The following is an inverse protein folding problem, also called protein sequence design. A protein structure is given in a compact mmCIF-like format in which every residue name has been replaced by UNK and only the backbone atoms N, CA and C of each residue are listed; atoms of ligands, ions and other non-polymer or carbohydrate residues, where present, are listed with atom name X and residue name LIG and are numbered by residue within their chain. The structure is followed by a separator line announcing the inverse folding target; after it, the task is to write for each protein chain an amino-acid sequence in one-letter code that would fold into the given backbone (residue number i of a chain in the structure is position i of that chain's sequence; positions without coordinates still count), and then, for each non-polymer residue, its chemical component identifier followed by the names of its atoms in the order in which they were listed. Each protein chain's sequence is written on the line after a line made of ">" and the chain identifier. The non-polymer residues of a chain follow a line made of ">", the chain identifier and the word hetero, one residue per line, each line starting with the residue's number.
data_IF_214466437299
#
_entry.id   IF_214466437299
#
_cell.length_a   1.000
_cell.length_b   1.000
_cell.length_c   1.000
_cell.angle_alpha   90.00
_cell.angle_beta   90.00
_cell.angle_gamma   90.00
#
_symmetry.space_group_name_H-M   'P 1'
#
loop_
_entity.id
_entity.type
_entity.pdbx_description
1 polymer ?
#
# COMPACT_ATOMS: atom_id res chain seq x y z
N UNK A 1 -8.30 -2.82 -4.48
CA UNK A 1 -8.80 -4.17 -3.91
C UNK A 1 -7.38 -5.08 -2.99
N UNK A 2 -7.46 -5.11 -1.83
CA UNK A 2 -6.27 -5.35 -0.61
C UNK A 2 -5.64 -6.53 -2.21
N UNK A 3 -4.51 -6.46 -1.85
CA UNK A 3 -3.94 -7.56 -2.04
C UNK A 3 -3.50 -8.39 -0.88
N UNK A 4 -3.83 -9.44 -0.14
CA UNK A 4 -3.26 -10.12 1.01
C UNK A 4 -1.98 -9.90 1.01
N UNK A 5 -0.97 -9.60 1.80
CA UNK A 5 0.36 -10.27 1.98
C UNK A 5 0.47 -11.42 2.17
N UNK A 6 0.88 -12.11 1.26
CA UNK A 6 1.58 -13.47 1.55
C UNK A 6 3.11 -13.00 1.59
N UNK A 7 3.72 -12.49 2.73
CA UNK A 7 4.76 -11.96 2.96
C UNK A 7 5.80 -12.94 2.75
N UNK A 8 7.22 -13.32 2.60
CA UNK A 8 7.98 -13.91 1.53
C UNK A 8 8.43 -15.62 3.00
N UNK A 9 8.00 -14.85 4.18
CA UNK A 9 7.81 -16.20 5.73
C UNK A 9 6.90 -16.98 5.08
N UNK A 10 5.68 -16.68 4.13
CA UNK A 10 4.80 -17.81 4.03
C UNK A 10 5.16 -18.92 3.00
N UNK A 11 5.66 -17.66 1.79
CA UNK A 11 6.19 -18.50 0.35
C UNK A 11 7.11 -19.95 0.82
N UNK A 12 7.94 -19.73 2.38
CA UNK A 12 8.96 -20.55 2.11
C UNK A 12 8.95 -22.27 3.04
N UNK A 13 7.08 -22.22 3.26
CA UNK A 13 6.64 -23.18 4.35
C UNK A 13 5.80 -23.82 3.30
N UNK A 14 5.46 -23.05 1.65
CA UNK A 14 4.75 -24.06 0.66
C UNK A 14 6.17 -24.66 -0.20
N UNK A 15 7.33 -23.74 -0.06
CA UNK A 15 8.17 -24.47 -0.90
C UNK A 15 9.08 -25.70 -1.08
N UNK A 16 8.59 -25.94 0.38
CA UNK A 16 9.29 -27.68 1.47
C UNK A 16 8.53 -28.93 0.61
N UNK A 17 7.72 -28.86 0.12
CA UNK A 17 6.74 -30.11 -0.19
C UNK A 17 6.94 -30.23 -2.11
N UNK A 18 7.71 -31.02 -2.40
CA UNK A 18 7.86 -31.98 -3.45
C UNK A 18 7.49 -33.16 -3.26
N UNK A 19 6.61 -33.83 -4.09
CA UNK A 19 6.02 -35.30 -4.63
C UNK A 19 5.52 -36.17 -3.51
N UNK A 20 4.20 -36.19 -3.85
CA UNK A 20 3.68 -37.59 -3.94
C UNK A 20 2.28 -37.62 -3.57
N UNK A 21 0.76 -38.45 -4.36
CA UNK A 21 0.37 -38.98 -4.49
C UNK A 21 -1.02 -38.69 -3.45
N UNK A 22 -2.09 -38.22 -4.68
CA UNK A 22 -3.69 -38.62 -4.56
C UNK A 22 -3.91 -39.17 -3.38
N UNK A 23 -5.18 -38.44 -2.74
CA UNK A 23 -5.97 -39.38 -1.96
C UNK A 23 -7.38 -38.49 -1.77
N UNK A 24 -8.76 -38.58 -2.46
CA UNK A 24 -9.85 -37.98 -2.39
C UNK A 24 -10.21 -38.12 -0.52
N UNK A 25 -10.41 -36.73 0.27
CA UNK A 25 -11.48 -37.05 1.14
C UNK A 25 -12.52 -35.79 0.99
N UNK A 26 -13.58 -36.25 1.14
CA UNK A 26 -14.97 -35.52 0.97
C UNK A 26 -15.08 -34.97 2.11
N UNK A 27 -14.82 -33.36 2.40
CA UNK A 27 -14.93 -32.52 3.22
C UNK A 27 -16.24 -31.96 3.05
N UNK A 28 -17.61 -32.25 3.89
CA UNK A 28 -18.92 -31.45 4.37
C UNK A 28 -18.49 -30.25 4.60
N UNK A 29 -19.88 -29.34 4.41
CA UNK A 29 -19.51 -27.92 4.21
C UNK A 29 -20.58 -27.41 4.77
N UNK A 30 -20.41 -26.62 5.77
CA UNK A 30 -20.97 -25.58 6.55
C UNK A 30 -20.54 -24.67 7.39
N UNK A 31 -20.74 -22.85 6.89
CA UNK A 31 -20.84 -22.36 7.59
C UNK A 31 -19.46 -21.18 7.78
N UNK A 32 -19.29 -20.38 6.69
CA UNK A 32 -18.75 -18.92 6.86
C UNK A 32 -19.55 -18.17 6.48
N UNK A 33 -19.75 -16.99 6.94
CA UNK A 33 -20.21 -16.00 5.92
C UNK A 33 -19.11 -15.00 4.93
N UNK A 34 -20.46 -15.23 3.75
CA UNK A 34 -19.72 -14.85 2.48
C UNK A 34 -17.99 -13.98 2.33
N UNK A 35 -17.03 -14.06 2.28
CA UNK A 35 -16.25 -13.43 1.47
C UNK A 35 -16.52 -13.73 -0.19
N UNK A 36 -16.57 -12.66 -0.75
CA UNK A 36 -16.86 -12.71 -2.10
C UNK A 36 -15.26 -12.99 -2.65
N UNK A 37 -15.81 -13.91 -3.71
CA UNK A 37 -14.41 -14.68 -4.33
C UNK A 37 -13.50 -13.62 -5.03
N UNK A 38 -12.57 -13.02 -4.68
CA UNK A 38 -11.55 -12.62 -5.03
C UNK A 38 -10.56 -13.53 -6.16
N UNK A 39 -10.54 -13.01 -7.54
CA UNK A 39 -9.76 -13.45 -8.37
C UNK A 39 -8.34 -12.86 -8.20
N UNK A 40 -7.78 -14.15 -7.98
CA UNK A 40 -6.42 -13.59 -8.38
C UNK A 40 -5.41 -12.20 -8.76
N UNK A 41 -4.84 -11.23 -8.19
CA UNK A 41 -3.80 -10.19 -9.04
C UNK A 41 -3.11 -10.70 -9.34
N UNK A 42 -3.10 -10.72 -10.84
CA UNK A 42 -2.11 -10.63 -11.96
C UNK A 42 -1.37 -9.60 -11.68
N UNK A 43 -0.16 -9.19 -11.78
CA UNK A 43 0.90 -7.94 -11.44
C UNK A 43 0.07 -7.40 -13.13
N UNK A 44 -0.42 -5.71 -12.96
CA UNK A 44 -0.83 -5.30 -13.75
C UNK A 44 -0.23 -5.43 -15.12
N UNK A 45 -0.60 -6.05 -16.21
CA UNK A 45 -0.50 -6.01 -17.60
C UNK A 45 -0.65 -4.42 -17.56
N UNK A 46 0.33 -4.06 -18.65
CA UNK A 46 0.54 -3.51 -19.65
C UNK A 46 -0.93 -2.93 -20.74
N UNK A 47 -0.89 -1.91 -20.62
CA UNK A 47 -1.70 -1.05 -21.36
C UNK A 47 -1.80 -2.29 -22.77
N UNK A 48 -2.78 -2.39 -23.01
CA UNK A 48 -3.36 -3.57 -24.07
C UNK A 48 -3.81 -2.30 -25.02
N UNK A 49 -3.47 -2.61 -26.16
CA UNK A 49 -3.70 -1.25 -27.71
C UNK A 49 -5.10 -1.28 -27.81
N UNK A 50 -5.60 0.05 -28.55
CA UNK A 50 -6.51 0.37 -29.21
C UNK A 50 -5.61 0.43 -30.87
N UNK A 51 -5.21 -0.47 -31.56
CA UNK A 51 -4.83 -0.48 -32.39
C UNK A 51 -4.74 -1.79 -33.17
N UNK A 52 -6.02 -2.66 -34.05
CA UNK A 52 -5.91 -3.73 -35.20
C UNK A 52 -7.60 -3.43 -35.67
N UNK A 53 -7.43 -2.66 -36.61
CA UNK A 53 -8.18 -2.35 -38.05
C UNK A 53 -7.66 -1.42 -39.02
N UNK A 54 -6.93 -2.11 -39.74
CA UNK A 54 -6.17 -1.27 -41.35
C UNK A 54 -4.75 -1.24 -40.73
N UNK A 55 -4.20 -2.11 -41.41
CA UNK A 55 -2.23 -1.65 -42.03
C UNK A 55 -2.31 -0.87 -42.69
N UNK A 56 -1.92 0.60 -43.17
CA UNK A 56 -1.53 1.37 -43.82
C UNK A 56 -0.33 1.90 -43.77
N UNK A 57 1.00 1.89 -44.24
CA UNK A 57 2.47 2.14 -44.56
C UNK A 57 2.07 3.01 -43.03
N UNK A 58 3.27 3.10 -42.26
CA UNK A 58 3.45 4.26 -41.26
C UNK A 58 4.46 5.22 -42.09
N UNK A 59 3.90 6.07 -42.81
CA UNK A 59 4.97 7.59 -43.13
C UNK A 59 6.18 7.50 -41.81
N UNK A 60 7.22 7.93 -42.08
CA UNK A 60 8.33 8.69 -40.97
C UNK A 60 7.20 10.08 -40.71
N UNK A 61 6.63 9.76 -39.29
CA UNK A 61 5.97 10.97 -38.65
C UNK A 61 7.45 12.27 -38.27
N UNK A 62 7.73 12.78 -39.21
CA UNK A 62 8.47 14.17 -39.02
C UNK A 62 8.26 15.30 -37.84
N UNK A 63 8.83 14.48 -36.43
CA UNK A 63 8.95 14.62 -35.02
C UNK A 63 9.74 16.85 -35.11
N UNK A 64 8.83 17.46 -35.49
CA UNK A 64 8.92 18.63 -35.76
C UNK A 64 10.07 18.81 -33.99
N UNK A 65 10.97 19.97 -34.55
CA UNK A 65 12.09 20.15 -33.45
C UNK A 65 11.90 20.40 -32.28
N UNK A 66 11.81 20.14 -31.16
CA UNK A 66 12.11 20.35 -30.14
C UNK A 66 12.71 21.73 -29.86
N UNK A 67 12.08 22.73 -29.39
CA UNK A 67 12.02 24.21 -28.71
C UNK A 67 12.31 24.18 -27.16
N UNK A 68 13.31 24.27 -26.67
CA UNK A 68 13.28 24.36 -25.33
C UNK A 68 12.25 25.55 -24.70
N UNK A 69 11.84 25.62 -23.50
CA UNK A 69 11.48 26.86 -23.07
C UNK A 69 12.26 28.20 -22.51
N UNK A 70 13.02 27.78 -21.81
CA UNK A 70 13.81 28.60 -22.17
C UNK A 70 15.64 28.46 -22.32
N UNK A 71 16.57 29.08 -22.49
CA UNK A 71 17.85 29.10 -22.55
C UNK A 71 18.66 28.03 -21.54
N UNK A 72 19.45 26.67 -21.93
CA UNK A 72 20.11 25.90 -21.08
C UNK A 72 21.34 26.70 -19.90
N UNK A 73 20.92 26.58 -19.12
CA UNK A 73 22.22 27.08 -18.29
C UNK A 73 23.75 26.57 -18.17
N UNK A 74 23.48 24.97 -17.97
CA UNK A 74 24.36 24.48 -17.78
C UNK A 74 24.62 22.93 -19.01
N UNK A 75 23.50 23.32 -20.09
CA UNK A 75 24.29 22.95 -21.52
C UNK A 75 24.09 21.24 -21.07
N UNK A 76 23.79 20.35 -20.02
CA UNK A 76 23.46 19.26 -20.07
C UNK A 76 23.78 17.96 -21.29
N UNK A 77 23.56 18.16 -22.24
CA UNK A 77 23.09 17.54 -23.93
C UNK A 77 24.80 17.73 -24.34
N UNK A 78 25.55 18.45 -23.93
CA UNK A 78 27.02 18.17 -24.05
C UNK A 78 27.82 17.22 -22.81
N UNK A 79 29.23 16.94 -22.76
CA UNK A 79 29.32 16.43 -21.71
C UNK A 79 30.89 16.81 -21.66
N UNK A 80 31.10 17.82 -22.47
CA UNK A 80 32.29 18.68 -22.29
C UNK A 80 31.83 19.73 -21.41
N UNK A 81 30.42 20.23 -21.41
CA UNK A 81 30.29 21.16 -20.21
C UNK A 81 29.98 20.37 -18.61
N UNK A 82 29.42 19.55 -18.78
CA UNK A 82 29.19 18.64 -17.30
C UNK A 82 29.63 17.60 -17.50
N UNK A 83 30.97 17.15 -17.22
CA UNK A 83 31.46 15.63 -16.99
C UNK A 83 30.39 14.57 -16.50
N UNK A 84 30.41 13.20 -16.65
CA UNK A 84 29.43 12.49 -16.01
C UNK A 84 29.62 12.19 -14.35
N UNK A 85 30.96 12.55 -13.90
CA UNK A 85 31.62 12.56 -12.51
C UNK A 85 30.68 13.78 -11.77
N UNK A 86 30.60 14.64 -12.49
CA UNK A 86 30.31 15.80 -11.78
C UNK A 86 28.58 16.41 -11.57
N UNK A 87 27.89 15.22 -12.05
CA UNK A 87 26.57 15.17 -12.31
C UNK A 87 26.05 14.94 -10.98
N UNK A 88 26.93 14.70 -9.73
CA UNK A 88 26.03 14.48 -8.27
C UNK A 88 26.06 15.82 -7.96
N UNK A 89 27.04 16.70 -8.34
CA UNK A 89 27.03 17.91 -7.65
C UNK A 89 25.71 19.01 -7.87
N UNK A 90 25.18 18.92 -8.99
CA UNK A 90 23.57 18.95 -9.03
C UNK A 90 22.43 18.91 -8.32
N UNK A 91 21.32 19.69 -7.86
CA UNK A 91 20.25 19.34 -7.14
C UNK A 91 18.95 20.13 -7.94
N UNK A 92 17.75 19.46 -8.14
CA UNK A 92 16.45 20.30 -8.33
C UNK A 92 15.75 20.62 -7.15
N UNK A 93 15.16 21.83 -7.15
CA UNK A 93 13.70 22.07 -6.88
C UNK A 93 12.79 22.20 -7.49
N UNK A 94 11.60 21.55 -7.10
CA UNK A 94 10.25 21.17 -8.25
C UNK A 94 9.38 22.37 -7.85
N UNK A 95 9.19 23.22 -7.67
CA UNK A 95 8.03 23.84 -7.00
C UNK A 95 6.38 22.95 -7.88
N UNK A 96 5.73 22.91 -6.79
CA UNK A 96 4.13 22.42 -7.48
C UNK A 96 2.76 23.11 -6.92
N UNK A 97 1.86 23.13 -7.72
CA UNK A 97 0.96 23.66 -7.11
C UNK A 97 -0.34 22.62 -7.44
N UNK A 98 -1.35 22.93 -6.18
CA UNK A 98 -2.69 21.66 -6.51
C UNK A 98 -3.77 22.72 -6.79
N UNK A 99 -4.83 22.67 -7.80
CA UNK A 99 -5.53 23.89 -8.32
C UNK A 99 -5.52 25.26 -8.21
N UNK A 100 -3.93 25.52 -8.90
CA UNK A 100 -3.23 26.65 -8.90
C UNK A 100 -2.89 26.89 -7.41
N UNK A 101 -2.83 26.65 -6.92
CA UNK A 101 -2.26 27.00 -5.00
C UNK A 101 -0.96 26.17 -5.15
N UNK A 102 -0.32 27.24 -4.77
CA UNK A 102 1.56 26.49 -4.61
C UNK A 102 1.41 25.54 -3.24
N UNK A 103 1.51 24.47 -3.02
CA UNK A 103 1.84 23.35 -2.21
C UNK A 103 3.65 23.53 -2.10
N UNK A 104 4.55 24.67 -2.22
CA UNK A 104 5.84 24.28 -1.74
C UNK A 104 6.83 23.46 -3.02
N UNK A 105 7.84 23.72 -2.60
CA UNK A 105 8.84 22.99 -3.45
C UNK A 105 9.40 21.66 -2.88
N UNK A 106 9.42 20.46 -3.53
CA UNK A 106 10.24 19.10 -3.65
C UNK A 106 11.93 19.33 -3.87
N UNK A 107 13.09 19.33 -3.44
CA UNK A 107 14.11 19.42 -3.41
C UNK A 107 14.86 18.13 -3.79
N UNK A 108 15.57 17.76 -5.01
CA UNK A 108 15.93 16.55 -5.38
C UNK A 108 17.39 16.25 -5.51
N UNK A 109 18.03 15.30 -5.27
CA UNK A 109 19.51 15.27 -5.37
C UNK A 109 19.74 13.71 -6.31
N UNK A 110 20.73 13.20 -6.62
CA UNK A 110 21.01 12.19 -7.39
C UNK A 110 21.73 11.56 -8.01
N UNK A 111 21.97 10.51 -7.77
CA UNK A 111 22.39 9.23 -8.12
C UNK A 111 23.57 9.18 -9.13
N UNK A 112 24.48 9.78 -9.70
CA UNK A 112 25.05 10.05 -11.28
C UNK A 112 26.21 8.75 -10.61
N UNK A 113 26.37 8.12 -9.66
CA UNK A 113 27.65 7.03 -9.45
C UNK A 113 26.63 5.72 -10.16
N UNK A 114 25.36 5.65 -10.09
CA UNK A 114 24.21 4.54 -9.96
C UNK A 114 24.09 4.79 -11.39
N UNK A 115 23.19 6.03 -12.02
CA UNK A 115 22.40 6.18 -13.01
C UNK A 115 22.51 7.31 -13.92
N UNK A 116 24.54 7.32 -14.45
CA UNK A 116 24.47 9.07 -15.08
C UNK A 116 23.63 8.91 -15.99
N UNK A 117 22.92 8.05 -16.93
CA UNK A 117 22.56 8.63 -17.98
C UNK A 117 21.07 8.72 -18.05
N UNK A 118 20.24 8.14 -16.95
CA UNK A 118 19.12 8.77 -16.39
C UNK A 118 19.37 10.46 -15.70
N UNK A 119 19.93 10.63 -15.02
CA UNK A 119 20.37 11.84 -14.17
C UNK A 119 21.18 13.50 -15.40
N UNK A 120 21.76 12.44 -16.23
CA UNK A 120 21.86 13.81 -17.48
C UNK A 120 20.66 13.72 -17.80
N UNK A 121 20.04 13.09 -18.46
CA UNK A 121 18.74 13.16 -19.39
C UNK A 121 18.15 14.23 -18.61
N UNK A 122 17.30 13.60 -17.33
CA UNK A 122 16.16 13.98 -16.27
C UNK A 122 17.04 15.72 -16.27
N UNK A 123 18.26 15.89 -16.07
CA UNK A 123 18.85 17.29 -15.20
C UNK A 123 18.84 18.49 -16.51
N UNK A 124 18.85 17.75 -18.06
CA UNK A 124 18.86 18.45 -19.18
C UNK A 124 17.58 19.09 -19.53
N UNK A 125 16.37 17.55 -19.17
CA UNK A 125 14.66 18.34 -19.57
C UNK A 125 14.68 19.29 -18.11
N UNK A 126 15.12 19.16 -16.90
CA UNK A 126 15.02 20.51 -16.02
C UNK A 126 15.46 21.41 -16.56
N UNK A 127 16.53 21.81 -17.02
CA UNK A 127 17.75 23.02 -17.56
C UNK A 127 16.48 23.59 -18.87
N UNK A 128 16.65 22.74 -19.45
CA UNK A 128 15.62 23.26 -20.70
C UNK A 128 13.96 24.04 -20.36
N UNK A 129 13.53 24.02 -19.09
CA UNK A 129 12.14 24.08 -18.89
C UNK A 129 11.01 22.92 -18.97
N UNK A 130 11.61 21.79 -19.53
CA UNK A 130 10.83 20.61 -20.26
C UNK A 130 9.51 20.94 -19.35
N UNK A 131 10.07 20.69 -18.00
CA UNK A 131 8.11 20.05 -17.06
C UNK A 131 7.70 21.32 -16.36
N UNK A 132 8.21 22.48 -17.01
CA UNK A 132 7.65 23.66 -16.53
C UNK A 132 6.23 23.69 -17.02
N UNK A 133 5.32 23.42 -15.81
CA UNK A 133 3.57 23.75 -16.59
C UNK A 133 2.54 21.92 -16.94
N UNK A 134 4.17 21.31 -17.23
CA UNK A 134 3.68 19.89 -16.29
C UNK A 134 2.98 19.46 -15.94
N UNK A 135 2.32 18.39 -15.99
CA UNK A 135 1.07 17.62 -15.07
C UNK A 135 2.00 16.21 -14.09
N UNK A 136 1.78 15.94 -12.71
CA UNK A 136 1.16 15.00 -12.56
C UNK A 136 0.19 14.41 -12.64
N UNK A 137 0.23 13.16 -13.46
CA UNK A 137 -1.16 12.29 -14.63
C UNK A 137 -1.74 11.22 -13.96
N UNK A 138 -0.87 10.95 -12.78
CA UNK A 138 -1.18 10.05 -12.03
C UNK A 138 -0.64 9.98 -10.61
N UNK A 139 -1.08 9.43 -9.25
CA UNK A 139 -1.02 9.69 -8.04
C UNK A 139 -1.90 8.43 -8.12
N UNK A 140 -0.82 7.98 -7.04
CA UNK A 140 -1.44 6.35 -5.69
C UNK A 140 -0.98 6.89 -4.67
N UNK A 141 -1.59 7.01 -3.84
CA UNK A 141 -1.10 7.33 -2.44
C UNK A 141 -0.65 6.02 -1.94
N UNK A 142 -0.92 4.92 -1.74
CA UNK A 142 -0.35 3.90 -1.47
C UNK A 142 1.26 3.02 -2.35
N UNK A 143 1.67 4.37 -2.74
CA UNK A 143 2.82 3.22 -3.85
C UNK A 143 3.42 4.89 -4.51
N UNK A 144 3.03 5.73 -5.29
CA UNK A 144 3.75 6.76 -6.08
C UNK A 144 3.04 8.07 -6.86
N UNK A 145 3.70 9.16 -7.14
CA UNK A 145 3.43 9.93 -7.81
C UNK A 145 4.15 10.08 -9.15
N UNK A 146 3.83 10.22 -10.23
CA UNK A 146 3.93 9.95 -11.40
C UNK A 146 3.92 11.19 -12.39
N UNK A 147 4.34 12.06 -13.06
CA UNK A 147 4.56 13.25 -13.75
C UNK A 147 5.81 13.24 -15.10
N UNK A 148 5.39 14.21 -15.74
CA UNK A 148 6.29 14.75 -16.67
C UNK A 148 6.27 14.01 -17.53
N UNK A 149 5.04 13.71 -18.05
CA UNK A 149 3.88 13.52 -19.80
C UNK A 149 3.83 14.83 -20.49
N UNK A 150 4.43 14.85 -21.52
CA UNK A 150 3.90 16.01 -22.33
C UNK A 150 2.61 16.39 -22.71
N UNK A 151 1.97 15.26 -22.90
CA UNK A 151 0.51 14.93 -23.29
C UNK A 151 -0.19 15.15 -21.86
N UNK A 152 -0.18 15.17 -20.62
CA UNK A 152 -0.72 15.33 -19.36
C UNK A 152 -0.93 14.29 -18.89
N UNK A 153 -1.17 12.91 -20.18
CA UNK A 153 -2.32 11.80 -20.00
C UNK A 153 -1.17 10.10 -20.04
N UNK A 154 0.14 10.17 -19.74
CA UNK A 154 0.72 9.38 -19.48
C UNK A 154 1.07 8.37 -21.11
N UNK A 155 0.81 9.03 -22.14
CA UNK A 155 1.21 8.66 -23.34
C UNK A 155 2.36 9.13 -23.84
N UNK A 156 2.70 10.46 -23.48
CA UNK A 156 3.46 10.92 -24.45
C UNK A 156 5.04 10.79 -23.93
N UNK A 157 5.93 11.10 -24.88
CA UNK A 157 7.12 10.40 -24.88
C UNK A 157 7.87 12.12 -24.54
N UNK A 158 9.43 11.76 -24.64
CA UNK A 158 10.18 12.76 -24.50
C UNK A 158 10.98 13.17 -25.80
N UNK A 159 11.14 14.42 -25.69
CA UNK A 159 11.79 14.92 -27.50
C UNK A 159 13.35 13.94 -27.33
N UNK A 160 14.41 13.71 -26.23
CA UNK A 160 15.43 12.97 -26.41
C UNK A 160 15.57 11.89 -26.71
N UNK A 161 14.36 11.35 -27.25
CA UNK A 161 14.52 9.59 -27.27
C UNK A 161 14.19 9.27 -26.14
N UNK A 162 14.71 7.84 -26.29
CA UNK A 162 14.58 6.62 -25.16
C UNK A 162 16.00 6.14 -24.56
N UNK A 163 16.33 5.93 -23.46
CA UNK A 163 17.19 5.91 -22.39
C UNK A 163 17.64 4.09 -22.06
N UNK A 164 18.87 4.36 -22.33
CA UNK A 164 19.06 2.60 -21.97
C UNK A 164 18.71 2.35 -20.53
N UNK A 165 18.53 0.99 -19.75
CA UNK A 165 17.88 1.24 -18.38
C UNK A 165 19.47 0.82 -17.79
N UNK A 166 19.50 0.92 -16.52
CA UNK A 166 20.56 1.57 -15.31
C UNK A 166 19.97 0.86 -14.49
N UNK A 167 19.38 -0.88 -14.37
CA UNK A 167 18.60 -0.92 -13.36
C UNK A 167 20.07 -1.27 -12.15
N UNK A 168 19.70 -0.86 -10.64
CA UNK A 168 20.78 -1.13 -9.81
C UNK A 168 20.04 -2.32 -8.68
N UNK A 169 20.90 -3.29 -8.21
CA UNK A 169 20.36 -4.29 -6.86
C UNK A 169 21.26 -4.24 -6.16
N UNK A 170 21.99 -3.04 -5.40
CA UNK A 170 22.33 -2.60 -4.60
C UNK A 170 21.05 -1.89 -3.21
N UNK A 171 21.42 -2.54 -2.43
CA UNK A 171 19.81 -2.39 -1.45
C UNK A 171 20.01 -1.10 -1.01
N UNK A 172 21.04 -0.16 -0.99
CA UNK A 172 21.85 1.25 -0.35
C UNK A 172 20.21 2.06 -1.71
N UNK A 173 20.31 1.53 -2.86
CA UNK A 173 19.61 2.54 -3.73
C UNK A 173 18.18 1.74 -4.06
N UNK A 174 17.51 1.01 -3.52
CA UNK A 174 16.55 0.44 -3.48
C UNK A 174 15.27 1.91 -3.77
N UNK A 175 13.70 0.91 -3.83
CA UNK A 175 13.03 1.53 -4.17
C UNK A 175 12.40 1.89 -2.44
N UNK A 176 12.18 3.12 -2.41
CA UNK A 176 11.65 3.75 -0.98
C UNK A 176 11.15 4.93 -0.72
N UNK A 177 10.32 5.26 0.16
CA UNK A 177 9.78 6.65 0.64
C UNK A 177 10.70 7.69 -0.09
N UNK A 178 10.25 9.01 -0.97
CA UNK A 178 10.89 9.89 -1.72
C UNK A 178 12.39 9.73 -2.83
N UNK A 179 12.39 7.96 -3.35
CA UNK A 179 12.93 7.95 -4.34
C UNK A 179 12.78 8.41 -5.02
N UNK A 180 13.28 8.73 -6.48
CA UNK A 180 12.65 9.59 -7.86
C UNK A 180 13.62 8.16 -8.46
N UNK A 181 12.72 7.85 -9.84
CA UNK A 181 12.55 6.86 -10.08
C UNK A 181 11.83 6.82 -11.81
N UNK A 182 12.81 6.72 -13.03
CA UNK A 182 12.44 6.69 -14.57
C UNK A 182 11.01 5.64 -14.77
N UNK A 183 10.18 6.74 -14.86
CA UNK A 183 8.91 5.38 -15.51
C UNK A 183 9.24 4.95 -17.35
N UNK A 184 8.91 3.71 -17.32
CA UNK A 184 9.31 3.45 -18.77
C UNK A 184 7.92 1.91 -19.38
N UNK A 185 8.00 2.04 -20.58
CA UNK A 185 6.91 0.90 -20.99
C UNK A 185 7.58 -0.65 -21.00
N UNK A 186 6.84 -1.31 -21.34
CA UNK A 186 7.45 -2.87 -21.41
C UNK A 186 8.62 -3.20 -21.48
N UNK A 187 9.27 -2.57 -22.74
CA UNK A 187 10.90 -2.73 -22.84
C UNK A 187 11.58 -1.73 -21.99
N UNK A 188 12.52 -2.87 -21.27
CA UNK A 188 13.68 -2.32 -19.79
C UNK A 188 14.13 -1.19 -20.57
N UNK A 189 14.02 -0.30 -21.81
CA UNK A 189 15.26 0.47 -22.78
C UNK A 189 14.27 1.31 -23.38
N UNK A 190 13.13 1.79 -22.89
CA UNK A 190 11.79 2.78 -23.25
C UNK A 190 11.78 4.04 -22.56
N UNK A 191 12.37 3.83 -21.27
CA UNK A 191 12.08 5.30 -20.11
C UNK A 191 12.78 6.64 -21.02
N UNK A 192 11.89 7.59 -21.28
CA UNK A 192 11.96 8.70 -21.99
C UNK A 192 12.11 9.93 -20.75
N UNK A 193 11.03 10.47 -20.40
CA UNK A 193 10.81 11.70 -19.86
C UNK A 193 9.87 11.41 -18.25
N UNK A 194 9.20 10.76 -17.95
CA UNK A 194 8.04 10.71 -17.28
C UNK A 194 8.49 9.35 -16.10
N UNK A 195 8.49 10.30 -15.00
CA UNK A 195 9.31 9.92 -13.86
C UNK A 195 8.75 10.00 -12.60
N UNK A 196 8.60 9.25 -11.80
CA UNK A 196 7.82 8.90 -10.53
C UNK A 196 8.77 9.28 -9.62
N UNK A 197 8.03 9.58 -8.28
CA UNK A 197 8.26 9.80 -6.47
C UNK A 197 7.31 8.99 -5.48
N UNK A 198 8.68 7.74 -5.13
CA UNK A 198 7.76 6.74 -4.16
C UNK A 198 7.40 7.82 -3.01
N UNK A 199 6.28 7.41 -2.74
CA UNK A 199 5.36 8.53 -1.68
C UNK A 199 4.85 7.44 -0.68
N UNK A 200 5.01 5.95 -0.34
CA UNK A 200 4.62 5.03 0.26
C UNK A 200 5.69 3.60 0.54
N UNK A 201 6.00 3.10 1.82
CA UNK A 201 6.79 1.74 1.51
C UNK A 201 5.95 0.59 1.55
N UNK A 202 5.66 0.13 0.33
CA UNK A 202 4.70 -1.46 -0.10
C UNK A 202 5.44 -2.01 -0.43
N UNK A 203 4.95 -3.31 -0.48
CA UNK A 203 5.77 -4.27 -1.29
C UNK A 203 5.84 -4.17 -2.82
N UNK A 204 4.63 -3.50 -3.48
CA UNK A 204 4.71 -2.79 -5.06
C UNK A 204 5.83 -1.76 -4.93
N UNK A 205 6.24 -0.89 -4.08
CA UNK A 205 7.31 -0.36 -4.19
C UNK A 205 8.63 -0.75 -3.94
N UNK A 206 8.86 -2.16 -3.04
CA UNK A 206 9.96 -2.90 -3.54
C UNK A 206 10.10 -3.77 -4.80
N UNK A 207 8.95 -4.19 -5.63
CA UNK A 207 9.34 -4.73 -6.60
C UNK A 207 9.01 -4.28 -7.53
N UNK A 208 9.80 -2.51 -7.61
CA UNK A 208 10.22 -2.01 -8.67
C UNK A 208 11.98 -2.39 -8.55
N UNK A 209 12.35 -2.74 -7.47
CA UNK A 209 13.79 -2.90 -7.23
C UNK A 209 14.45 -3.82 -8.37
N UNK A 210 15.47 -3.79 -9.30
CA UNK A 210 15.91 -4.35 -10.59
C UNK A 210 15.12 -4.54 -11.55
N UNK A 211 13.80 -3.36 -11.80
CA UNK A 211 12.72 -3.54 -12.96
C UNK A 211 12.56 -2.07 -13.23
N UNK A 212 13.34 -0.87 -12.51
CA UNK A 212 12.76 0.32 -12.82
C UNK A 212 14.28 1.00 -12.57
N UNK A 213 14.63 1.95 -12.83
CA UNK A 213 16.24 2.46 -12.83
C UNK A 213 15.51 4.26 -11.70
N UNK A 214 15.83 3.67 -10.57
CA UNK A 214 16.10 4.32 -9.17
C UNK A 214 17.33 5.47 -9.59
N UNK A 215 17.28 6.67 -9.75
CA UNK A 215 18.73 7.46 -10.20
C UNK A 215 18.33 9.06 -8.93
N UNK A 216 17.48 9.02 -8.14
CA UNK A 216 17.74 10.45 -7.25
C UNK A 216 16.89 10.25 -5.92
N UNK A 217 16.83 11.04 -5.12
CA UNK A 217 15.86 10.86 -3.75
C UNK A 217 15.61 12.27 -3.31
N UNK A 218 14.04 12.57 -2.90
CA UNK A 218 13.95 13.59 -2.09
C UNK A 218 15.00 13.99 -1.26
N UNK A 219 15.19 14.86 -0.61
CA UNK A 219 16.10 15.33 0.48
C UNK A 219 15.39 16.42 1.60
N UNK A 220 14.26 17.36 1.09
CA UNK A 220 13.62 18.50 1.54
C UNK A 220 12.21 18.49 0.78
N UNK A 221 11.07 18.51 1.30
CA UNK A 221 9.87 19.25 0.60
C UNK A 221 8.69 17.83 1.06
N UNK A 222 9.09 16.91 2.07
CA UNK A 222 8.16 16.09 2.35
C UNK A 222 6.75 16.36 2.42
N UNK A 223 6.54 17.64 3.04
CA UNK A 223 4.90 18.60 2.67
C UNK A 223 4.37 18.32 1.56
N UNK A 224 5.46 18.93 0.80
CA UNK A 224 4.93 18.91 -0.75
C UNK A 224 4.90 17.94 -1.50
N UNK A 225 5.66 16.84 -0.93
CA UNK A 225 5.08 15.02 -1.82
C UNK A 225 3.80 14.97 -0.92
N UNK A 226 3.77 14.78 0.30
CA UNK A 226 2.39 14.15 1.08
C UNK A 226 1.51 15.01 0.66
N UNK A 227 1.33 16.37 0.32
CA UNK A 227 0.49 17.16 -0.23
C UNK A 227 -0.14 16.73 -1.84
N UNK A 228 0.30 16.21 -2.52
CA UNK A 228 0.78 15.98 -3.71
C UNK A 228 -0.24 14.50 -3.49
N UNK A 229 0.83 13.49 -3.02
CA UNK A 229 -0.09 12.50 -2.82
C UNK A 229 -1.30 12.09 -1.92
N UNK A 230 -1.87 12.69 -1.42
CA UNK A 230 -3.08 12.93 -0.67
C UNK A 230 -4.28 13.75 -1.45
N UNK A 231 -3.87 14.26 -2.65
CA UNK A 231 -4.90 14.74 -3.80
C UNK A 231 -5.68 13.91 -4.20
N UNK A 232 -7.05 14.15 -4.64
CA UNK A 232 -8.20 13.09 -4.47
C UNK A 232 -8.08 13.02 -5.66
N UNK A 233 -8.15 11.60 -5.99
CA UNK A 233 -8.25 10.95 -7.24
C UNK A 233 -9.63 10.52 -7.99
N UNK A 234 -10.05 10.21 -8.89
CA UNK A 234 -10.71 9.97 -9.76
C UNK A 234 -10.99 8.25 -9.78
N UNK A 235 -12.43 7.84 -9.43
CA UNK A 235 -12.50 6.44 -10.12
C UNK A 235 -11.97 6.02 -11.70
N UNK A 236 -10.94 4.98 -11.77
CA UNK A 236 -10.51 4.21 -12.90
C UNK A 236 -11.44 4.10 -14.10
N UNK A 237 -11.20 3.94 -14.96
CA UNK A 237 -12.39 3.09 -16.13
C UNK A 237 -12.15 2.56 -15.54
N UNK A 238 -13.37 1.64 -16.14
CA UNK A 238 -13.91 0.32 -16.09
C UNK A 238 -13.86 -0.65 -14.74
N UNK A 239 -13.59 -0.09 -13.37
CA UNK A 239 -13.29 -0.38 -12.48
C UNK A 239 -11.91 -0.35 -12.24
N UNK A 240 -10.85 0.18 -13.17
CA UNK A 240 -9.56 0.04 -13.13
C UNK A 240 -9.04 0.79 -11.45
N UNK A 241 -7.85 1.18 -11.57
CA UNK A 241 -7.87 1.71 -9.90
C UNK A 241 -7.57 3.09 -9.93
N UNK A 242 -8.01 3.80 -8.76
CA UNK A 242 -8.23 5.39 -9.29
C UNK A 242 -6.49 6.14 -8.91
N UNK A 243 -6.38 7.12 -10.03
CA UNK A 243 -5.02 7.17 -9.80
C UNK A 243 -4.92 8.60 -10.67
N UNK A 244 -6.15 9.06 -11.29
CA UNK A 244 -6.36 10.18 -12.38
C UNK A 244 -6.76 11.55 -11.04
N UNK A 245 -5.90 12.57 -10.70
CA UNK A 245 -5.83 13.68 -10.13
C UNK A 245 -7.73 14.14 -10.46
N UNK A 246 -8.15 14.36 -9.46
CA UNK A 246 -9.65 15.77 -9.44
C UNK A 246 -9.01 17.02 -9.66
N UNK A 247 -8.31 17.36 -8.93
CA UNK A 247 -7.35 19.05 -9.24
C UNK A 247 -6.55 18.91 -10.03
N UNK A 248 -5.76 19.86 -10.75
CA UNK A 248 -4.72 19.71 -11.79
C UNK A 248 -3.55 20.25 -10.59
N UNK A 249 -2.87 18.83 -10.73
CA UNK A 249 -1.26 19.29 -10.07
C UNK A 249 -0.14 19.40 -10.80
N UNK A 250 0.03 20.38 -10.71
CA UNK A 250 1.42 21.29 -11.61
C UNK A 250 2.63 21.10 -11.42
N UNK A 251 3.35 20.82 -11.69
CA UNK A 251 5.17 21.24 -11.49
C UNK A 251 4.73 22.73 -12.36
N UNK A 252 5.21 24.00 -11.78
CA UNK A 252 5.25 25.37 -12.06
C UNK A 252 6.32 26.17 -12.27
N UNK A 253 7.32 25.23 -11.62
CA UNK A 253 8.90 25.53 -12.17
C UNK A 253 9.81 24.45 -11.63
N UNK A 254 10.87 24.54 -12.35
CA UNK A 254 11.97 23.45 -11.85
C UNK A 254 13.57 24.55 -11.77
N UNK A 255 14.11 24.62 -11.08
CA UNK A 255 15.28 25.74 -10.63
C UNK A 255 16.19 24.22 -10.40
N UNK A 256 17.14 24.44 -11.40
CA UNK A 256 18.58 23.51 -11.43
C UNK A 256 19.59 23.93 -10.34
N UNK A 257 20.07 23.72 -9.84
CA UNK A 257 21.19 24.10 -8.55
C UNK A 257 22.51 23.02 -8.50
N UNK A 258 23.85 24.15 -9.12
CA UNK A 258 24.84 23.75 -8.66
C UNK A 258 25.24 23.91 -7.43
N UNK A 259 25.83 22.65 -6.82
CA UNK A 259 26.20 22.87 -5.32
C UNK A 259 25.56 21.78 -4.35
N UNK A 260 25.60 21.58 -3.26
CA UNK A 260 24.71 21.03 -2.19
C UNK A 260 23.74 21.60 -1.83
N UNK A 261 22.19 20.80 -1.75
CA UNK A 261 21.06 21.69 -1.32
C UNK A 261 21.73 22.11 0.49
N UNK A 262 21.32 23.22 0.88
CA UNK A 262 21.70 23.84 1.88
C UNK A 262 20.71 23.50 2.89
N UNK A 263 19.64 23.39 2.52
CA UNK A 263 18.44 22.62 3.25
C UNK A 263 17.95 21.41 3.29
N UNK A 264 18.18 20.56 3.69
CA UNK A 264 17.97 18.93 4.31
C UNK A 264 17.46 18.49 5.45
N UNK A 265 16.18 17.88 5.22
CA UNK A 265 15.31 17.38 5.99
C UNK A 265 15.57 15.11 6.33
N UNK A 266 15.19 15.18 7.27
CA UNK A 266 14.45 13.52 7.38
C UNK A 266 13.73 13.00 6.67
N UNK A 267 14.55 12.35 5.54
CA UNK A 267 12.46 12.15 4.42
C UNK A 267 12.56 10.43 4.82
N UNK A 268 11.42 10.85 6.28
CA UNK A 268 10.46 9.99 6.60
C UNK A 268 9.78 9.65 6.73
N UNK A 269 8.57 9.10 6.14
CA UNK A 269 7.37 8.69 5.63
C UNK A 269 6.36 9.25 7.26
N UNK A 270 5.47 10.68 6.67
CA UNK A 270 4.99 10.82 8.08
C UNK A 270 4.05 9.57 8.46
N UNK A 271 3.45 10.25 9.98
CA UNK A 271 2.47 9.17 9.96
C UNK A 271 1.03 10.27 9.32
N UNK A 272 0.21 9.43 9.22
CA UNK A 272 -1.19 10.02 8.86
C UNK A 272 -1.63 10.71 9.77
N UNK A 273 -2.45 11.91 9.73
CA UNK A 273 -3.07 12.19 10.84
C UNK A 273 -4.34 12.00 10.37
N UNK A 274 -4.69 11.43 11.88
CA UNK A 274 -5.71 10.63 12.32
C UNK A 274 -7.21 10.95 12.84
N UNK A 275 -7.01 12.50 12.88
CA UNK A 275 -7.52 13.78 13.50
C UNK A 275 -8.49 13.17 15.06
N UNK A 276 -7.44 13.50 15.47
CA UNK A 276 -7.67 12.74 17.03
C UNK A 276 -7.95 11.45 17.04
N UNK A 277 -8.44 10.92 16.47
CA UNK A 277 -8.84 9.05 16.57
C UNK A 277 -7.24 8.00 16.95
N UNK A 278 -7.85 7.33 17.40
CA UNK A 278 -6.85 6.09 17.52
C UNK A 278 -6.60 5.84 16.62
N UNK A 279 -5.15 4.86 16.46
CA UNK A 279 -4.66 4.44 15.02
C UNK A 279 -5.46 2.98 14.87
N UNK A 280 -5.57 2.59 16.22
CA UNK A 280 -6.11 1.57 16.16
C UNK A 280 -6.88 1.09 17.05
N UNK A 281 -8.30 0.09 17.50
CA UNK A 281 -8.89 0.01 18.80
C UNK A 281 -9.31 -1.68 19.07
N UNK A 282 -9.46 -2.03 20.23
CA UNK A 282 -10.02 -3.13 19.79
C UNK A 282 -11.54 -3.09 20.88
N UNK A 283 -12.60 -4.05 20.05
CA UNK A 283 -13.78 -4.26 20.91
C UNK A 283 -14.30 -5.16 20.74
N UNK A 284 -15.45 -5.89 21.56
CA UNK A 284 -16.15 -6.81 21.58
C UNK A 284 -17.47 -6.88 20.99
N UNK A 285 -18.11 -7.63 20.31
CA UNK A 285 -19.35 -7.52 19.73
C UNK A 285 -20.07 -8.34 19.96
N UNK A 286 -21.32 -7.81 20.32
CA UNK A 286 -22.44 -8.82 20.29
C UNK A 286 -23.30 -8.64 18.65
N UNK A 287 -23.92 -9.42 17.90
CA UNK A 287 -25.25 -9.47 16.92
C UNK A 287 -26.19 -9.67 17.13
N UNK A 288 -26.88 -8.78 17.39
CA UNK A 288 -28.56 -9.12 16.85
C UNK A 288 -29.27 -9.22 15.91
N UNK A 289 -29.13 -10.39 14.73
CA UNK A 289 -29.58 -10.18 13.76
C UNK A 289 -31.22 -10.82 13.25
N UNK A 290 -31.88 -10.84 12.81
CA UNK A 290 -33.40 -11.19 12.23
C UNK A 290 -33.70 -11.86 11.37
N UNK A 291 -35.02 -12.70 10.88
CA UNK A 291 -34.85 -13.05 10.42
C UNK A 291 -35.23 -12.40 8.71
N UNK A 292 -34.31 -13.27 7.63
CA UNK A 292 -33.82 -12.29 6.39
C UNK A 292 -32.41 -11.39 6.73
N UNK A 293 -31.44 -11.20 7.84
CA UNK A 293 -30.49 -10.83 8.00
C UNK A 293 -29.48 -11.99 7.57
N UNK A 294 -28.09 -11.85 7.33
CA UNK A 294 -26.99 -12.31 7.46
C UNK A 294 -26.05 -12.43 8.45
N UNK A 295 -25.79 -12.75 9.27
CA UNK A 295 -26.45 -14.49 9.77
C UNK A 295 -28.54 -14.04 9.99
N UNK A 296 -29.05 -14.84 9.32
CA UNK A 296 -30.41 -15.23 9.91
C UNK A 296 -30.79 -16.23 11.02
N UNK A 297 -31.76 -14.88 11.56
CA UNK A 297 -32.15 -15.52 12.92
C UNK A 297 -33.78 -16.10 12.68
N UNK A 298 -34.67 -17.01 13.61
CA UNK A 298 -35.50 -17.23 13.74
C UNK A 298 -36.50 -16.04 13.81
N UNK A 299 -36.15 -15.40 14.67
CA UNK A 299 -37.03 -13.97 15.56
C UNK A 299 -36.96 -12.93 14.51
N UNK A 300 -38.25 -12.10 14.74
CA UNK A 300 -38.47 -11.04 13.82
C UNK A 300 -38.01 -10.09 14.09
N UNK A 301 -37.86 -8.96 13.14
CA UNK A 301 -37.40 -7.57 13.41
C UNK A 301 -37.51 -7.14 14.23
N UNK A 302 -38.33 -7.00 15.22
CA UNK A 302 -38.94 -6.31 16.00
C UNK A 302 -38.47 -6.73 17.82
N UNK A 303 -38.57 -8.55 17.54
CA UNK A 303 -38.06 -9.12 18.18
C UNK A 303 -37.12 -8.50 18.53
N UNK A 304 -36.66 -9.03 17.55
CA UNK A 304 -34.28 -8.66 17.79
C UNK A 304 -34.42 -7.16 18.27
N UNK A 305 -34.88 -6.16 17.48
CA UNK A 305 -35.10 -4.78 18.03
C UNK A 305 -34.86 -4.51 19.92
N UNK A 306 -36.49 -5.87 20.18
CA UNK A 306 -36.24 -5.68 21.85
C UNK A 306 -35.37 -6.21 22.77
N UNK A 307 -34.39 -7.40 21.83
CA UNK A 307 -33.67 -8.25 22.69
C UNK A 307 -32.53 -6.76 22.59
N UNK A 308 -32.23 -6.73 21.43
CA UNK A 308 -31.00 -5.80 21.59
C UNK A 308 -30.91 -4.37 22.56
N UNK A 309 -31.90 -4.17 22.76
CA UNK A 309 -32.38 -3.54 23.85
C UNK A 309 -32.02 -3.86 25.71
N UNK A 310 -32.96 -5.06 25.59
CA UNK A 310 -32.61 -5.59 26.74
C UNK A 310 -31.14 -6.43 26.81
N UNK A 311 -30.18 -6.93 26.11
CA UNK A 311 -28.58 -6.99 26.08
C UNK A 311 -28.04 -5.96 25.95
N UNK A 312 -27.90 -4.74 25.33
CA UNK A 312 -27.61 -3.49 25.80
C UNK A 312 -27.78 -2.94 26.79
N UNK A 313 -28.52 -2.84 27.54
CA UNK A 313 -28.54 -2.44 29.25
C UNK A 313 -28.19 -3.20 29.81
N UNK A 314 -28.09 -4.76 29.63
CA UNK A 314 -27.33 -5.78 30.45
C UNK A 314 -25.42 -5.42 30.40
N UNK A 315 -25.14 -5.22 29.15
CA UNK A 315 -23.56 -4.86 28.34
C UNK A 315 -23.52 -3.88 29.36
N UNK A 316 -24.02 -2.67 29.50
CA UNK A 316 -23.72 -1.22 30.21
C UNK A 316 -23.72 -1.81 31.65
N UNK A 317 -24.11 -2.87 31.96
CA UNK A 317 -23.48 -2.84 33.46
C UNK A 317 -22.91 -3.64 33.66
N UNK A 318 -22.22 -4.84 32.72
CA UNK A 318 -21.24 -5.41 33.23
C UNK A 318 -19.91 -4.41 33.83
N UNK A 319 -19.45 -5.26 34.82
CA UNK A 319 -18.04 -4.46 35.15
C UNK A 319 -16.70 -4.88 34.79
N UNK A 320 -17.06 -6.40 34.36
CA UNK A 320 -15.54 -6.83 33.65
C UNK A 320 -15.48 -7.91 32.41
N UNK A 321 -14.42 -7.66 31.82
CA UNK A 321 -14.80 -8.36 29.97
C UNK A 321 -15.23 -9.66 30.07
N UNK A 322 -15.27 -10.56 31.65
CA UNK A 322 -15.53 -12.32 31.57
C UNK A 322 -16.84 -11.82 31.60
N UNK A 323 -17.79 -10.58 31.98
CA UNK A 323 -19.05 -10.36 32.48
C UNK A 323 -19.56 -10.54 31.07
N UNK A 324 -18.99 -10.00 30.18
CA UNK A 324 -19.65 -9.02 28.68
C UNK A 324 -19.57 -10.28 27.89
N UNK A 325 -17.94 -11.00 27.97
CA UNK A 325 -17.84 -12.51 27.46
C UNK A 325 -18.71 -13.79 27.91
N UNK A 326 -19.30 -13.52 28.99
CA UNK A 326 -20.83 -14.64 28.86
C UNK A 326 -21.92 -14.20 28.14
N UNK A 327 -22.39 -12.38 28.02
CA UNK A 327 -23.06 -12.33 27.47
C UNK A 327 -23.14 -12.69 25.66
N UNK A 328 -22.11 -12.43 25.03
CA UNK A 328 -21.33 -12.47 24.16
C UNK A 328 -21.70 -14.12 23.56
N UNK A 329 -21.38 -15.13 24.28
CA UNK A 329 -21.25 -16.18 23.91
C UNK A 329 -22.74 -16.50 24.41
N UNK A 330 -24.06 -16.06 24.88
CA UNK A 330 -25.33 -16.24 25.04
C UNK A 330 -26.30 -15.88 23.97
N UNK A 331 -26.00 -14.36 23.56
CA UNK A 331 -26.83 -13.11 22.75
C UNK A 331 -26.34 -12.86 21.44
N UNK A 332 -24.83 -13.00 21.10
CA UNK A 332 -24.18 -13.42 19.87
C UNK A 332 -24.85 -14.24 18.67
N UNK A 333 -24.96 -13.82 17.88
CA UNK A 333 -25.97 -14.57 16.21
C UNK A 333 -24.67 -14.96 15.35
N UNK A 334 -23.65 -14.28 15.36
CA UNK A 334 -21.93 -14.47 14.95
C UNK A 334 -21.64 -15.86 15.36
N UNK A 335 -21.00 -16.87 14.87
CA UNK A 335 -20.53 -17.62 14.77
C UNK A 335 -19.33 -17.82 15.74
N UNK A 336 -19.34 -18.12 17.19
CA UNK A 336 -18.88 -18.66 18.20
C UNK A 336 -17.67 -19.98 18.34
N UNK A 337 -16.55 -19.53 17.68
CA UNK A 337 -15.75 -21.19 17.57
C UNK A 337 -15.35 -21.54 19.14
N UNK A 338 -15.88 -22.83 19.10
CA UNK A 338 -15.34 -23.77 20.59
C UNK A 338 -13.88 -23.48 20.77
N UNK A 339 -14.12 -22.97 22.26
CA UNK A 339 -12.69 -22.79 22.85
C UNK A 339 -11.82 -21.19 22.61
N UNK A 340 -12.74 -21.10 21.95
CA UNK A 340 -12.21 -18.88 21.83
C UNK A 340 -12.61 -18.41 23.55
N UNK A 341 -11.46 -18.00 24.16
CA UNK A 341 -11.48 -17.43 25.13
C UNK A 341 -11.95 -15.82 24.44
N UNK A 342 -12.14 -15.27 23.61
CA UNK A 342 -12.23 -14.00 23.79
C UNK A 342 -12.91 -14.10 22.29
N UNK A 343 -13.92 -15.00 22.23
CA UNK A 343 -14.95 -14.30 21.39
C UNK A 343 -15.03 -12.92 20.80
N UNK A 344 -15.87 -12.94 19.24
CA UNK A 344 -16.43 -11.67 19.29
C UNK A 344 -15.40 -10.51 19.46
N UNK A 345 -14.31 -10.57 19.56
CA UNK A 345 -12.87 -9.51 19.73
C UNK A 345 -12.39 -9.27 18.54
N UNK A 346 -12.57 -7.95 17.52
CA UNK A 346 -11.72 -7.35 16.76
C UNK A 346 -10.41 -6.12 16.98
N UNK A 347 -9.97 -6.51 16.34
CA UNK A 347 -8.62 -4.85 16.22
C UNK A 347 -9.22 -4.76 14.88
N UNK A 348 -10.06 -3.24 15.07
CA UNK A 348 -10.23 -1.93 13.94
C UNK A 348 -9.04 -1.38 13.97
N UNK A 349 -8.35 -1.11 13.02
CA UNK A 349 -7.39 0.33 12.24
C UNK A 349 -8.39 1.25 11.80
N UNK A 350 -8.07 2.02 12.46
CA UNK A 350 -8.44 3.70 11.09
C UNK A 350 -8.04 3.91 9.97
N UNK A 351 -9.56 3.69 9.17
CA UNK A 351 -8.99 4.44 7.48
C UNK A 351 -7.89 4.84 6.95
N UNK A 352 -7.34 5.42 7.99
CA UNK A 352 -6.10 6.90 7.69
C UNK A 352 -4.83 5.86 7.63
N UNK A 353 -5.11 5.01 8.86
CA UNK A 353 -3.47 3.88 8.98
C UNK A 353 -3.10 3.13 7.75
N UNK A 354 -1.54 3.85 7.18
CA UNK A 354 -1.03 3.17 6.08
C UNK A 354 -0.56 1.76 6.48
N UNK A 355 0.42 1.39 7.44
CA UNK A 355 0.87 0.34 7.91
C UNK A 355 0.66 -0.19 9.53
N UNK A 356 0.08 -1.28 9.94
CA UNK A 356 -0.62 -1.29 11.15
C UNK A 356 0.54 -1.96 12.23
N UNK A 357 1.23 -0.85 12.87
CA UNK A 357 2.25 -0.86 13.52
C UNK A 357 2.55 -1.69 14.59
N UNK A 358 1.22 -2.50 15.35
CA UNK A 358 1.25 -3.43 15.89
C UNK A 358 1.74 -4.67 15.63
N UNK A 359 0.82 -4.55 13.98
CA UNK A 359 1.20 -5.75 13.60
C UNK A 359 2.85 -5.91 12.91
N UNK A 360 3.29 -4.58 12.56
CA UNK A 360 4.86 -4.99 11.62
C UNK A 360 6.05 -5.36 13.02
N UNK A 361 5.30 -4.67 14.64
CA UNK A 361 6.06 -5.11 15.47
C UNK A 361 6.22 -6.55 15.54
N UNK A 362 4.89 -6.84 15.57
CA UNK A 362 5.14 -8.34 16.25
C UNK A 362 5.55 -9.42 15.29
N UNK A 363 5.40 -8.99 13.33
CA UNK A 363 5.57 -9.64 12.60
C UNK A 363 7.32 -9.81 12.80
N UNK A 364 8.26 -8.35 13.15
CA UNK A 364 9.08 -8.31 13.29
C UNK A 364 9.94 -9.38 14.87
N UNK A 365 9.26 -9.79 15.89
CA UNK A 365 9.53 -10.51 16.67
C UNK A 365 9.21 -11.53 16.08
N UNK A 366 8.44 -12.38 15.56
CA UNK A 366 7.85 -13.41 15.31
C UNK A 366 9.13 -13.79 13.99
N UNK A 367 9.61 -12.91 13.33
CA UNK A 367 10.20 -13.44 12.41
C UNK A 367 11.86 -13.93 12.92
N UNK A 368 11.93 -13.34 14.05
CA UNK A 368 13.33 -13.04 14.24
C UNK A 368 13.40 -14.47 15.24
N UNK A 369 11.92 -15.25 16.19
CA UNK A 369 12.04 -16.44 16.70
C UNK A 369 12.15 -17.16 15.78
N UNK A 370 11.97 -17.00 14.68
CA UNK A 370 12.19 -18.26 13.03
C UNK A 370 13.11 -18.64 12.73
N UNK A 371 13.88 -17.08 12.08
CA UNK A 371 15.28 -17.26 12.22
C UNK A 371 16.48 -18.09 13.01
N UNK A 372 16.16 -17.69 14.35
CA UNK A 372 16.51 -18.78 15.41
C UNK A 372 16.48 -19.98 15.13
N UNK A 373 15.03 -20.46 15.28
CA UNK A 373 15.10 -21.74 15.05
C UNK A 373 15.39 -22.60 14.05
N UNK A 374 15.48 -21.62 12.77
CA UNK A 374 15.92 -22.21 11.50
C UNK A 374 17.51 -22.78 11.69
N UNK A 375 18.15 -21.50 11.95
CA UNK A 375 20.05 -21.46 12.60
C UNK A 375 19.86 -23.09 13.53
N UNK A 376 18.84 -22.85 14.42
CA UNK A 376 19.51 -23.85 15.39
C UNK A 376 19.06 -25.64 14.48
N UNK A 377 17.92 -25.73 14.04
CA UNK A 377 17.89 -26.89 13.38
C UNK A 377 18.64 -26.94 11.95
N UNK A 378 19.24 -26.11 11.45
CA UNK A 378 20.44 -26.39 10.41
C UNK A 378 21.69 -26.71 11.35
N UNK A 379 22.36 -26.46 12.33
CA UNK A 379 23.11 -27.02 13.36
C UNK A 379 22.69 -28.44 14.01
N UNK A 380 21.72 -28.75 13.68
CA UNK A 380 21.53 -30.02 14.78
C UNK A 380 21.56 -30.97 13.45
N UNK A 381 20.87 -30.50 12.13
CA UNK A 381 21.03 -31.64 10.99
C UNK A 381 22.45 -31.71 10.77
N UNK A 382 23.35 -30.59 10.82
CA UNK A 382 25.11 -30.53 10.40
C UNK A 382 25.76 -31.57 11.45
N UNK A 383 25.12 -31.49 13.00
CA UNK A 383 25.82 -32.24 13.90
C UNK A 383 25.18 -33.79 13.81
N UNK A 384 23.78 -34.01 13.13
CA UNK A 384 23.20 -35.44 12.96
C UNK A 384 22.32 -35.58 14.13
N UNK A 385 21.85 -34.51 15.15
CA UNK A 385 21.19 -34.68 16.08
C UNK A 385 20.09 -34.69 15.62
N UNK A 386 19.67 -34.62 14.31
CA UNK A 386 18.33 -34.81 13.86
C UNK A 386 18.55 -34.71 12.21
N UNK A 387 17.74 -35.82 11.88
CA UNK A 387 17.28 -35.68 10.39
C UNK A 387 16.60 -34.35 9.40
N UNK A 388 16.79 -34.47 8.46
CA UNK A 388 16.65 -33.48 7.69
C UNK A 388 14.78 -33.53 7.48
N UNK A 389 14.40 -34.44 7.22
CA UNK A 389 13.08 -34.53 7.22
C UNK A 389 12.40 -34.10 8.62
N UNK A 390 13.14 -34.40 10.40
CA UNK A 390 12.66 -33.81 11.41
C UNK A 390 12.47 -32.55 11.47
N UNK A 391 13.51 -31.71 10.88
CA UNK A 391 14.20 -30.32 11.20
C UNK A 391 12.70 -29.46 9.75
N UNK A 392 12.40 -30.52 8.88
CA UNK A 392 11.45 -29.57 8.21
C UNK A 392 10.15 -29.44 8.98
N UNK A 393 9.86 -30.75 9.42
CA UNK A 393 8.51 -30.93 10.08
C UNK A 393 8.55 -30.14 11.18
N UNK A 394 9.30 -29.92 11.92
CA UNK A 394 9.42 -28.72 13.12
C UNK A 394 9.49 -27.40 12.55
N UNK A 395 9.96 -26.99 11.31
CA UNK A 395 10.03 -26.07 10.61
C UNK A 395 8.64 -25.58 10.45
N UNK A 396 7.58 -26.78 9.79
CA UNK A 396 6.55 -26.57 9.60
C UNK A 396 5.32 -26.62 10.69
N UNK A 397 5.49 -27.03 11.61
CA UNK A 397 5.30 -27.32 12.86
C UNK A 397 5.03 -25.66 13.69
N UNK A 398 6.29 -25.15 13.52
CA UNK A 398 6.56 -23.86 14.33
C UNK A 398 5.93 -22.77 13.87
N UNK A 399 6.64 -22.79 12.44
CA UNK A 399 5.85 -22.16 11.49
C UNK A 399 4.89 -21.45 11.45
N UNK A 400 3.59 -22.58 11.17
CA UNK A 400 2.06 -22.84 11.55
C UNK A 400 1.23 -22.10 12.68
N UNK A 401 2.16 -22.24 13.57
CA UNK A 401 2.04 -21.49 14.87
C UNK A 401 2.49 -20.46 14.97
N UNK A 402 3.46 -19.41 14.35
CA UNK A 402 3.96 -18.20 14.38
C UNK A 402 3.08 -17.24 13.53
N UNK A 403 2.73 -18.08 12.33
CA UNK A 403 1.49 -17.72 11.20
C UNK A 403 0.45 -17.27 11.88
N UNK A 404 -0.49 -18.28 12.49
CA UNK A 404 -1.53 -17.96 13.25
C UNK A 404 -1.30 -17.17 14.61
N UNK A 405 0.04 -16.69 14.90
CA UNK A 405 -0.20 -15.67 16.05
C UNK A 405 0.11 -14.30 15.52
N UNK A 406 0.93 -14.02 14.26
CA UNK A 406 0.78 -13.28 13.01
C UNK A 406 -0.71 -12.63 12.85
N UNK A 407 -1.55 -13.23 12.16
CA UNK A 407 -2.49 -13.05 12.20
C UNK A 407 -3.94 -12.81 13.07
N UNK A 408 -3.37 -12.95 14.37
CA UNK A 408 -4.57 -12.29 15.57
C UNK A 408 -3.78 -11.53 16.03
N UNK A 409 -2.64 -10.83 15.00
CA UNK A 409 -2.21 -9.71 15.96
C UNK A 409 -2.32 -8.51 14.62
N UNK A 410 -3.60 -8.72 13.54
CA UNK A 410 -3.66 -7.88 12.47
C UNK A 410 -4.95 -7.04 12.41
N UNK A 411 -4.57 -5.88 12.37
CA UNK A 411 -5.87 -5.54 12.70
C UNK A 411 -6.69 -4.89 11.09
N UNK A 412 -8.09 -5.13 11.20
CA UNK A 412 -8.93 -4.57 9.87
C UNK A 412 -9.44 -3.36 9.81
N UNK A 413 -9.27 -2.88 8.82
CA UNK A 413 -9.12 -1.17 7.87
C UNK A 413 -11.18 -1.04 8.20
N UNK A 414 -11.03 -0.06 8.88
CA UNK A 414 -12.73 0.33 9.69
C UNK A 414 -13.71 0.31 8.19
N UNK A 415 -13.32 0.65 7.27
CA UNK A 415 -13.96 0.92 5.86
C UNK A 415 -14.22 -0.44 5.18
N UNK A 416 -13.75 -1.86 5.72
CA UNK A 416 -14.18 -2.93 5.35
C UNK A 416 -15.43 -3.44 6.11
N UNK A 417 -15.24 -2.54 7.49
CA UNK A 417 -16.65 -3.36 8.64
C UNK A 417 -17.88 -2.72 7.74
N UNK A 418 -18.72 -3.18 8.66
CA UNK A 418 -20.05 -2.47 8.79
C UNK A 418 -20.01 -1.16 9.23
N UNK A 419 -20.51 -0.20 8.65
CA UNK A 419 -20.11 1.33 9.03
C UNK A 419 -20.42 1.95 9.94
N UNK A 420 -21.59 1.55 11.01
CA UNK A 420 -22.15 1.95 12.20
C UNK A 420 -21.78 1.18 13.11
N UNK A 421 -21.52 -0.17 12.75
CA UNK A 421 -20.32 -0.47 13.74
C UNK A 421 -18.91 -0.12 14.07
N UNK A 422 -17.67 0.14 13.04
CA UNK A 422 -16.90 0.59 13.01
C UNK A 422 -16.39 2.08 13.56
N UNK A 423 -18.02 2.77 13.22
CA UNK A 423 -17.74 4.45 13.40
C UNK A 423 -18.32 4.00 15.21
N UNK A 424 -18.94 3.26 15.52
CA UNK A 424 -19.50 3.23 17.41
C UNK A 424 -18.50 2.97 17.72
N UNK A 425 -17.50 1.84 17.55
CA UNK A 425 -16.54 1.42 18.27
C UNK A 425 -14.86 2.34 18.37
N UNK A 426 -14.99 3.05 17.14
CA UNK A 426 -13.76 4.53 17.45
C UNK A 426 -14.26 5.80 18.90
N UNK A 427 -15.86 5.50 18.51
CA UNK A 427 -16.46 7.00 19.34
C UNK A 427 -16.41 6.64 21.14
N UNK A 428 -16.55 5.19 21.16
CA UNK A 428 -16.29 5.10 22.35
C UNK A 428 -14.71 4.96 23.57
N UNK A 429 -14.91 5.37 24.71
CA UNK A 429 -13.73 5.14 25.49
C UNK A 429 -13.73 3.64 25.79
N UNK A 430 -12.30 3.37 26.56
CA UNK A 430 -12.12 1.81 26.81
C UNK A 430 -13.00 1.42 28.32
N UNK A 431 -13.92 0.57 28.13
CA UNK A 431 -14.42 -0.30 29.07
C UNK A 431 -16.29 0.44 28.40
N UNK A 432 -16.54 1.69 27.45
CA UNK A 432 -17.92 1.70 27.71
C UNK A 432 -18.36 0.64 26.42
N UNK A 433 -19.51 0.94 26.40
CA UNK A 433 -21.05 0.33 25.44
C UNK A 433 -21.76 1.20 24.51
N UNK A 434 -21.50 0.59 23.27
CA UNK A 434 -22.38 1.79 22.53
C UNK A 434 -23.30 0.67 21.66
N UNK A 435 -24.19 1.23 20.94
CA UNK A 435 -25.50 0.34 20.49
C UNK A 435 -25.16 0.92 18.84
N UNK A 436 -25.25 0.01 17.85
CA UNK A 436 -25.18 0.25 16.66
C UNK A 436 -26.48 -0.13 16.08
N UNK A 437 -27.73 0.84 15.87
CA UNK A 437 -28.93 0.26 15.47
C UNK A 437 -29.33 -0.42 13.64
N UNK A 438 -30.09 -0.99 13.67
CA UNK A 438 -30.11 -1.47 12.59
C UNK A 438 -30.44 -0.40 11.64
N UNK A 439 -29.78 -0.36 10.27
CA UNK A 439 -30.36 0.65 9.43
C UNK A 439 -29.76 -0.31 7.98
N UNK A 440 -30.79 -0.02 7.05
CA UNK A 440 -30.84 -0.90 5.71
C UNK A 440 -29.17 -0.38 5.01
N UNK A 441 -28.43 0.60 4.90
CA UNK A 441 -27.20 1.06 4.57
C UNK A 441 -26.21 0.70 5.40
N UNK A 442 -26.30 1.33 6.83
CA UNK A 442 -24.95 1.21 7.28
C UNK A 442 -24.65 0.30 8.39
N UNK A 443 -25.75 -0.77 8.76
CA UNK A 443 -25.88 -1.53 9.76
C UNK A 443 -26.69 -2.72 9.12
N UNK A 444 -26.55 -3.20 8.44
CA UNK A 444 -27.88 -3.93 7.59
C UNK A 444 -27.87 -5.56 8.08
N UNK A 445 -26.80 -5.58 8.68
CA UNK A 445 -26.87 -7.31 9.40
C UNK A 445 -27.89 -7.53 10.70
N UNK A 446 -28.53 -6.56 11.33
CA UNK A 446 -28.45 -5.99 13.17
C UNK A 446 -28.58 -5.28 13.81
N UNK A 447 -29.15 -5.49 14.83
CA UNK A 447 -27.58 -4.60 15.68
C UNK A 447 -26.65 -4.66 16.40
N UNK A 448 -25.90 -3.87 16.77
CA UNK A 448 -24.59 -3.95 17.25
C UNK A 448 -24.06 -3.57 18.38
N UNK A 449 -23.92 -4.47 19.23
CA UNK A 449 -23.51 -3.88 20.77
C UNK A 449 -21.82 -4.16 20.60
N UNK A 450 -21.62 -3.05 21.17
CA UNK A 450 -19.72 -3.31 20.77
C UNK A 450 -19.61 -2.38 22.38
N UNK A 451 -18.56 -3.25 22.88
CA UNK A 451 -17.55 -2.84 23.98
C UNK A 451 -16.33 -2.28 23.63
N UNK A 452 -15.81 -1.22 23.94
CA UNK A 452 -14.34 -0.95 23.86
C UNK A 452 -13.47 -1.85 24.35
N UNK A 453 -12.61 -2.61 24.25
CA UNK A 453 -11.44 -3.54 25.25
C UNK A 453 -10.07 -3.04 25.20
N UNK A 454 -9.37 -1.98 24.49
CA UNK A 454 -8.43 -1.72 23.73
C UNK A 454 -8.55 0.17 23.21
#
# INVERSE_FOLDING_TARGET
>A
MKTTLILPFLLLIAACGGDAASAAMTADSSAMPAAAEVATPSAPASATPASEILATEQMPKVKKPYTPKREAEFHFENKESVADADLGNYYIKMHCSIGGKSVGAMTLVFWADVAPIHVRSFLRYCDEGFYDGLTYHRIMRDFMIQGGCPNGIGNGDGPHGNLKAEFSKDKKYAHKYGVLSMARDRSPDSASCQFFICCEETPSVHNLDGNYTGFGMLVNGVKTLEAIADTKVKPGPGGGSPSSPVDKVTIDKVEVVHGAPTETESVVMPEPDLGGEPAKVSVQHILIAFKGSIPSASRSKEEAEKLALDVFEKAKACKTNAEYTALVREFTDDSVRPGDENPGVYAILNNKVRRDADFEKKYTELKAQFDALQADLKVAVETKAMTKAEADAETQRVGMRLQSELEKSKGMPRGNLVPAFGDVGFKLEVGQVGLAPYDKNDSKYGWHIIRRVR
#
